data_IF_060356864647
#
_entry.id   IF_060356864647
#
_cell.length_a   1.000
_cell.length_b   1.000
_cell.length_c   1.000
_cell.angle_alpha   90.00
_cell.angle_beta   90.00
_cell.angle_gamma   90.00
#
_symmetry.space_group_name_H-M   'P 1'
#
loop_
_entity.id
_entity.type
_entity.pdbx_description
1 polymer ?
#
# COMPACT_ATOMS: atom_id res chain seq x y z
N UNK A 1 -22.03 -12.06 3.26
CA UNK A 1 -21.37 -11.19 2.61
C UNK A 1 -20.94 -9.90 3.54
N UNK A 2 -19.75 -10.35 3.49
CA UNK A 2 -18.95 -9.17 4.58
C UNK A 2 -17.84 -8.04 3.59
N UNK A 3 -18.06 -6.75 3.84
CA UNK A 3 -17.41 -5.66 3.45
C UNK A 3 -16.30 -6.09 3.93
N UNK A 4 -14.97 -6.64 3.36
CA UNK A 4 -13.92 -6.45 3.96
C UNK A 4 -12.96 -5.45 3.45
N UNK A 5 -12.52 -4.09 4.80
CA UNK A 5 -11.68 -2.83 4.86
C UNK A 5 -10.50 -2.93 5.35
N UNK A 6 -9.54 -2.63 4.04
CA UNK A 6 -8.00 -2.28 5.30
C UNK A 6 -8.01 -0.88 5.01
N UNK A 7 -7.09 -0.40 6.87
CA UNK A 7 -6.70 0.44 6.56
C UNK A 7 -5.11 1.12 7.07
N UNK A 8 -4.45 2.03 6.17
CA UNK A 8 -2.98 2.14 6.67
C UNK A 8 -2.79 4.20 6.15
N UNK A 9 -2.19 4.24 7.72
CA UNK A 9 -1.76 5.90 7.64
C UNK A 9 0.28 5.98 7.54
N UNK A 10 0.41 6.46 6.53
CA UNK A 10 2.00 6.54 6.62
C UNK A 10 2.17 8.84 6.57
N UNK A 11 3.47 8.78 6.54
CA UNK A 11 4.09 9.45 6.14
C UNK A 11 4.91 9.39 5.29
N UNK A 12 4.73 10.17 3.98
CA UNK A 12 5.70 9.97 2.66
C UNK A 12 5.07 10.72 1.71
N UNK A 13 5.98 10.31 0.27
CA UNK A 13 5.34 11.19 -0.96
C UNK A 13 5.56 10.37 -2.11
N UNK A 14 5.55 8.68 -1.55
CA UNK A 14 4.93 7.74 -2.57
C UNK A 14 4.68 6.75 -1.66
N UNK A 15 3.46 5.79 -2.72
CA UNK A 15 2.70 4.46 -2.16
C UNK A 15 3.01 3.84 -3.10
N UNK A 16 3.06 2.43 -3.14
CA UNK A 16 3.23 1.02 -3.86
C UNK A 16 1.99 0.08 -2.92
N UNK A 17 1.13 -0.51 -3.74
CA UNK A 17 0.15 -1.55 -3.30
C UNK A 17 0.62 -2.56 -4.05
N UNK A 18 1.13 -3.69 -3.06
CA UNK A 18 0.68 -4.87 -3.67
C UNK A 18 -0.21 -6.25 -3.06
N UNK A 19 -0.62 -7.02 -4.17
CA UNK A 19 -1.50 -7.91 -3.32
C UNK A 19 -1.80 -9.00 -4.66
N UNK A 20 -2.21 -9.73 -4.59
CA UNK A 20 -2.92 -10.99 -5.21
C UNK A 20 -3.98 -10.67 -6.14
N UNK A 21 -3.68 -11.18 -7.90
CA UNK A 21 -4.73 -11.40 -8.57
C UNK A 21 -5.13 -12.80 -9.28
N UNK A 22 -6.37 -13.21 -8.90
CA UNK A 22 -7.08 -13.79 -9.07
C UNK A 22 -8.29 -14.32 -9.73
N UNK A 23 -8.86 -15.21 -10.66
CA UNK A 23 -10.38 -15.18 -11.00
C UNK A 23 -11.33 -15.35 -9.90
N UNK A 24 -10.82 -15.78 -8.79
CA UNK A 24 -12.29 -15.26 -7.84
C UNK A 24 -12.15 -13.93 -7.09
N UNK A 25 -11.40 -12.74 -7.86
CA UNK A 25 -11.08 -11.41 -7.19
C UNK A 25 -11.97 -10.97 -8.49
N UNK A 26 -12.44 -9.36 -7.90
CA UNK A 26 -13.05 -8.36 -8.57
C UNK A 26 -12.93 -7.24 -8.43
N UNK A 27 -13.64 -6.13 -7.98
CA UNK A 27 -13.64 -4.25 -7.87
C UNK A 27 -12.92 -4.33 -6.31
N UNK A 28 -12.27 -3.34 -6.29
CA UNK A 28 -11.85 -2.46 -4.92
C UNK A 28 -12.20 -1.42 -4.99
N UNK A 29 -12.39 -0.49 -4.20
CA UNK A 29 -12.62 0.64 -3.80
C UNK A 29 -10.82 0.89 -3.12
N UNK A 30 -10.43 1.98 -3.09
CA UNK A 30 -8.93 3.00 -2.64
C UNK A 30 -9.65 3.80 -2.59
N UNK A 31 -9.48 4.52 -1.25
CA UNK A 31 -9.63 5.81 -1.18
C UNK A 31 -8.33 6.25 -0.06
N UNK A 32 -7.47 7.55 -0.86
CA UNK A 32 -6.41 8.23 -0.57
C UNK A 32 -6.78 9.55 -0.10
N UNK A 33 -6.73 9.72 1.01
CA UNK A 33 -7.20 11.12 1.40
C UNK A 33 -8.54 11.46 0.98
N UNK A 34 -9.47 11.01 0.94
CA UNK A 34 -11.06 10.94 1.05
C UNK A 34 -11.09 10.55 -1.07
N UNK A 35 -10.42 10.77 -1.17
CA UNK A 35 -10.15 10.47 -2.83
C UNK A 35 -10.45 8.90 -3.72
N UNK A 36 -11.50 8.80 -3.84
CA UNK A 36 -12.27 6.86 -4.58
C UNK A 36 -11.22 6.92 -5.58
N UNK A 37 -10.46 5.66 -5.56
CA UNK A 37 -10.28 5.11 -7.13
C UNK A 37 -10.94 3.78 -7.16
N UNK A 38 -11.60 3.50 -8.41
CA UNK A 38 -12.20 2.08 -8.43
C UNK A 38 -11.01 1.12 -9.16
N UNK A 39 -10.52 -0.09 -8.87
CA UNK A 39 -8.78 -0.77 -9.25
C UNK A 39 -9.99 -2.33 -9.29
N UNK A 40 -9.29 -3.15 -10.11
CA UNK A 40 -9.55 -4.24 -9.87
C UNK A 40 -8.25 -5.42 -9.51
N UNK A 41 -8.47 -6.55 -9.15
CA UNK A 41 -7.64 -7.53 -8.67
C UNK A 41 -8.06 -8.96 -9.33
N UNK A 42 -8.98 -8.73 -10.31
CA UNK A 42 -9.17 -9.68 -11.42
C UNK A 42 -8.15 -10.05 -12.33
N UNK A 43 -8.11 -11.64 -12.48
CA UNK A 43 -6.97 -12.33 -13.66
C UNK A 43 -7.52 -13.71 -13.68
N UNK A 44 -8.01 -13.76 -15.59
CA UNK A 44 -8.26 -14.92 -15.74
C UNK A 44 -7.02 -16.09 -15.22
N UNK A 45 -6.22 -15.75 -15.03
CA UNK A 45 -5.03 -16.75 -14.49
C UNK A 45 -4.48 -16.29 -13.36
N UNK A 46 -3.96 -16.85 -12.16
CA UNK A 46 -3.85 -16.29 -10.54
C UNK A 46 -2.39 -16.26 -11.21
N UNK A 47 -2.18 -15.13 -10.64
CA UNK A 47 -1.28 -14.04 -10.59
C UNK A 47 -0.08 -14.65 -9.07
N UNK A 48 0.96 -15.30 -9.49
CA UNK A 48 2.26 -15.30 -8.35
C UNK A 48 3.18 -15.37 -8.73
N UNK A 49 4.14 -14.34 -8.17
CA UNK A 49 4.33 -13.65 -6.74
C UNK A 49 3.25 -12.24 -6.90
N UNK A 50 2.75 -12.24 -5.75
CA UNK A 50 1.84 -10.54 -5.65
C UNK A 50 2.40 -9.51 -6.61
N UNK A 51 1.47 -8.80 -7.40
CA UNK A 51 1.26 -7.91 -8.37
C UNK A 51 1.31 -6.57 -8.10
N UNK A 52 1.94 -5.70 -8.66
CA UNK A 52 0.95 -4.04 -8.17
C UNK A 52 -0.35 -3.68 -8.76
N UNK A 53 -0.96 -3.58 -7.58
CA UNK A 53 -2.77 -3.23 -7.75
C UNK A 53 -2.49 -1.77 -7.75
N UNK A 54 -1.71 -0.81 -7.14
CA UNK A 54 -1.80 0.42 -6.81
C UNK A 54 -0.36 1.25 -6.93
N UNK A 55 0.03 2.08 -7.67
CA UNK A 55 1.44 3.46 -7.05
C UNK A 55 0.42 5.08 -7.30
N UNK A 56 1.20 5.87 -6.50
CA UNK A 56 1.21 7.40 -6.62
C UNK A 56 2.00 7.76 -6.07
N UNK A 57 2.62 8.89 -6.84
CA UNK A 57 3.35 10.04 -5.62
C UNK A 57 1.93 11.23 -5.16
N UNK A 58 2.46 11.51 -4.21
CA UNK A 58 2.19 12.78 -3.30
C UNK A 58 3.16 13.78 -3.00
N UNK A 59 2.57 14.54 -2.66
CA UNK A 59 3.40 16.01 -1.30
C UNK A 59 3.79 15.00 -0.78
N UNK A 60 5.21 15.70 0.00
CA UNK A 60 5.82 14.89 1.44
C UNK A 60 3.99 15.37 2.19
N UNK A 61 3.43 14.69 3.15
CA UNK A 61 3.04 14.37 4.62
C UNK A 61 2.50 13.41 4.85
N UNK A 62 1.56 13.41 6.08
CA UNK A 62 0.80 12.27 6.21
C UNK A 62 -0.52 12.00 5.73
N UNK A 63 -1.00 10.90 5.46
CA UNK A 63 -1.44 10.00 4.40
C UNK A 63 -2.23 9.18 4.82
N UNK A 64 -3.42 8.89 4.06
CA UNK A 64 -4.52 7.76 5.24
C UNK A 64 -5.01 7.72 3.73
N UNK A 65 -4.90 5.66 3.56
CA UNK A 65 -5.34 4.69 2.73
C UNK A 65 -6.40 4.05 3.16
N UNK A 66 -7.37 3.73 2.70
CA UNK A 66 -8.60 2.76 2.96
C UNK A 66 -8.69 2.29 1.65
N UNK A 67 -8.74 0.72 1.67
CA UNK A 67 -8.99 0.09 0.57
C UNK A 67 -10.66 -1.14 1.21
N UNK A 68 -11.26 -1.15 0.39
CA UNK A 68 -12.45 -1.81 0.88
C UNK A 68 -13.01 -2.81 -0.97
N UNK A 69 -13.51 -3.51 -0.46
CA UNK A 69 -14.55 -4.28 -1.69
C UNK A 69 -16.23 -4.35 -1.28
N UNK A 70 -16.96 -4.71 -1.95
CA UNK A 70 -18.53 -4.94 -2.16
C UNK A 70 -18.80 -6.46 -1.35
N UNK A 71 -17.53 -7.16 -0.77
CA UNK A 71 -18.22 -8.22 -0.07
C UNK A 71 -18.46 -9.43 -0.63
N UNK A 72 -18.22 -9.35 -2.49
CA UNK A 72 -18.99 -10.58 -3.43
C UNK A 72 -17.68 -10.73 -4.20
N UNK A 73 -16.65 -9.98 -3.77
CA UNK A 73 -15.72 -10.81 -4.57
C UNK A 73 -14.17 -10.83 -3.88
N UNK A 74 -13.50 -11.75 -3.45
CA UNK A 74 -11.91 -12.01 -2.85
C UNK A 74 -11.08 -10.26 -3.31
N UNK A 75 -10.48 -10.17 -2.22
CA UNK A 75 -9.22 -9.30 -2.21
C UNK A 75 -8.19 -9.44 -1.25
N UNK A 76 -6.59 -9.44 -1.96
CA UNK A 76 -5.81 -9.80 -0.82
C UNK A 76 -4.45 -8.41 -1.01
N UNK A 77 -4.13 -8.27 -0.21
CA UNK A 77 -2.98 -7.06 0.18
C UNK A 77 -1.83 -7.45 0.45
N UNK A 78 -0.57 -7.78 0.06
CA UNK A 78 0.16 -8.38 0.92
C UNK A 78 1.50 -7.44 1.05
N UNK A 79 1.58 -6.31 0.17
CA UNK A 79 2.30 -5.45 1.23
C UNK A 79 1.90 -4.07 0.43
N UNK A 80 2.43 -3.47 1.46
CA UNK A 80 2.54 -2.07 1.05
C UNK A 80 3.64 -0.94 1.46
N UNK A 81 4.27 -0.34 0.49
CA UNK A 81 5.31 0.33 0.20
C UNK A 81 5.29 1.75 0.14
N UNK A 82 6.14 2.52 0.99
CA UNK A 82 6.03 4.30 0.41
C UNK A 82 7.45 4.77 1.07
N UNK A 83 7.59 5.54 0.38
CA UNK A 83 8.59 6.54 0.20
C UNK A 83 8.42 7.96 1.12
N UNK A 84 9.37 8.55 1.98
CA UNK A 84 9.54 9.49 2.86
C UNK A 84 10.96 10.52 2.49
N UNK A 85 10.31 11.51 1.77
CA UNK A 85 11.51 12.87 1.91
C UNK A 85 12.43 12.69 3.27
N UNK A 86 13.60 12.43 2.59
CA UNK A 86 14.13 12.91 4.41
C UNK A 86 14.71 14.64 4.68
N UNK A 87 13.95 15.31 5.73
CA UNK A 87 14.28 16.62 5.61
C UNK A 87 15.90 16.48 5.38
N UNK A 88 16.47 17.63 4.53
CA UNK A 88 17.68 18.13 4.42
C UNK A 88 18.31 19.06 5.64
N UNK A 89 18.23 18.42 6.66
CA UNK A 89 18.09 19.87 7.78
C UNK A 89 19.75 19.64 8.02
N UNK A 90 20.61 20.14 7.39
CA UNK A 90 21.86 20.96 7.95
C UNK A 90 21.02 22.65 7.10
N UNK A 91 21.33 23.42 8.44
CA UNK A 91 20.88 25.36 8.13
C UNK A 91 22.51 25.04 8.36
N UNK A 92 23.27 24.96 6.74
CA UNK A 92 24.10 25.22 6.93
C UNK A 92 24.18 26.97 6.25
N UNK A 93 24.32 27.67 7.42
CA UNK A 93 25.07 29.25 7.06
C UNK A 93 26.14 29.90 6.09
N UNK A 94 26.73 28.58 5.79
CA UNK A 94 26.82 28.98 4.08
C UNK A 94 26.49 28.35 3.33
N UNK A 95 26.15 29.98 2.38
CA UNK A 95 25.75 30.46 1.12
C UNK A 95 26.50 29.36 0.00
N UNK A 96 27.16 28.29 -0.27
CA UNK A 96 27.91 27.28 -1.05
C UNK A 96 27.68 26.02 -0.88
N UNK A 97 26.69 25.43 -1.18
CA UNK A 97 26.95 24.07 -1.39
C UNK A 97 26.05 23.79 -2.11
N UNK A 98 26.05 23.86 -3.61
CA UNK A 98 26.02 23.42 -4.53
C UNK A 98 26.06 21.61 -4.94
N UNK A 99 25.69 20.97 -4.18
CA UNK A 99 25.86 19.42 -4.11
C UNK A 99 24.14 18.90 -3.49
N UNK A 100 23.18 19.10 -4.17
CA UNK A 100 22.04 18.05 -3.95
C UNK A 100 22.44 16.92 -4.03
N UNK A 101 23.17 16.12 -3.53
CA UNK A 101 23.33 14.46 -4.17
C UNK A 101 21.46 14.09 -3.47
N UNK A 102 20.83 13.50 -4.31
CA UNK A 102 19.43 13.25 -4.25
C UNK A 102 19.85 12.10 -3.41
N UNK A 103 19.86 12.14 -2.16
CA UNK A 103 19.52 10.73 -1.28
C UNK A 103 18.71 10.32 -1.57
N UNK A 104 19.20 8.87 -1.73
CA UNK A 104 17.71 7.83 -2.02
C UNK A 104 16.70 8.01 -0.79
N UNK A 105 15.42 8.52 -1.05
CA UNK A 105 14.46 8.51 -0.46
C UNK A 105 13.95 7.59 0.30
N UNK A 106 14.36 7.14 1.92
CA UNK A 106 14.20 5.63 2.24
C UNK A 106 12.64 5.34 2.17
N UNK A 107 12.59 4.43 1.92
CA UNK A 107 11.20 3.60 1.47
C UNK A 107 11.03 2.87 2.86
N UNK A 108 10.03 2.24 3.28
CA UNK A 108 9.14 1.29 4.53
C UNK A 108 7.98 0.39 3.29
N UNK A 109 8.49 -1.09 4.12
CA UNK A 109 7.42 -1.51 3.39
C UNK A 109 6.73 -2.39 4.52
N UNK A 110 6.03 -2.65 4.79
CA UNK A 110 5.10 -3.39 5.50
C UNK A 110 4.12 -4.29 4.94
N UNK A 111 4.11 -5.67 5.60
CA UNK A 111 3.43 -6.91 5.18
C UNK A 111 2.20 -6.91 5.92
N UNK A 112 1.25 -7.91 5.51
CA UNK A 112 -0.33 -8.06 6.06
C UNK A 112 -0.06 -8.90 7.29
N UNK A 113 1.18 -9.35 7.61
CA UNK A 113 1.27 -9.89 9.32
C UNK A 113 2.04 -8.86 10.11
N UNK A 114 1.80 -7.61 9.78
CA UNK A 114 2.59 -6.33 10.67
C UNK A 114 0.86 -5.82 11.24
N UNK A 115 1.77 -5.47 12.81
CA UNK A 115 0.46 -4.66 13.41
C UNK A 115 -0.32 -3.11 13.45
N UNK A 116 0.51 -2.62 12.23
CA UNK A 116 0.39 -1.40 11.58
C UNK A 116 -0.75 -1.81 10.82
N UNK A 117 -1.31 -2.53 10.24
CA UNK A 117 -2.84 -2.84 9.37
C UNK A 117 -4.04 -3.00 10.60
N UNK A 118 -5.07 -2.17 10.24
CA UNK A 118 -6.56 -2.44 10.52
C UNK A 118 -7.27 -2.93 9.57
N UNK A 119 -7.19 -4.28 9.69
CA UNK A 119 -8.67 -5.31 8.78
C UNK A 119 -9.91 -5.52 9.76
N UNK A 120 -10.82 -5.30 8.92
CA UNK A 120 -12.36 -5.33 9.73
C UNK A 120 -13.14 -5.61 8.26
N UNK A 121 -14.43 -6.71 8.77
CA UNK A 121 -14.48 -7.05 9.56
C UNK A 121 -13.49 -8.27 10.27
N UNK A 122 -13.25 -9.12 11.37
CA UNK A 122 -12.25 -9.75 11.51
C UNK A 122 -12.81 -10.68 10.63
N UNK A 123 -11.99 -12.11 9.97
CA UNK A 123 -12.15 -13.22 9.06
C UNK A 123 -12.78 -12.70 7.83
N UNK A 124 -12.61 -11.43 7.05
CA UNK A 124 -13.04 -11.36 6.23
C UNK A 124 -11.92 -11.24 5.21
N UNK A 125 -10.69 -10.85 6.09
CA UNK A 125 -9.30 -11.38 5.20
C UNK A 125 -8.61 -12.56 5.51
N UNK A 126 -7.71 -12.96 4.34
CA UNK A 126 -7.37 -14.37 4.38
C UNK A 126 -5.62 -13.75 5.06
N UNK A 127 -5.64 -13.34 6.39
CA UNK A 127 -4.40 -13.33 7.16
C UNK A 127 -3.42 -13.88 7.10
N UNK A 128 -2.70 -14.29 5.58
CA UNK A 128 -1.81 -15.73 5.72
C UNK A 128 -0.73 -15.16 6.31
N UNK A 129 -0.34 -15.84 7.22
CA UNK A 129 0.85 -16.23 8.08
C UNK A 129 1.64 -17.22 7.02
N UNK A 130 1.01 -16.95 5.77
CA UNK A 130 1.36 -18.12 4.85
C UNK A 130 2.70 -17.52 3.56
N UNK A 131 2.95 -16.53 4.13
CA UNK A 131 4.44 -15.76 3.38
C UNK A 131 6.04 -16.85 3.77
N UNK A 132 5.09 -17.71 4.11
CA UNK A 132 6.55 -19.07 4.37
C UNK A 132 6.53 -19.99 2.87
N UNK A 133 5.13 -20.45 2.16
CA UNK A 133 5.40 -21.30 1.23
C UNK A 133 4.32 -21.07 0.29
N UNK A 134 4.67 -20.56 -0.47
CA UNK A 134 4.10 -20.71 -2.22
C UNK A 134 3.07 -21.64 -2.66
N UNK A 135 2.27 -21.28 -3.01
CA UNK A 135 1.52 -22.01 -3.72
C UNK A 135 0.54 -21.94 -4.39
#
# INVERSE_FOLDING_TARGET
MHNAFATFEFNGSSISIYGGKRNTYGNFTLTLDGVNTTLSSFSSNNQDPPSLLFRTQMQQGFHKVTISNDGTTGIDIDSISWTSETASGVPSSDKNCSNSTSTPMPSKTYTDNMTEFSWTPNGAWNESSDSANGK
#
